data_IF_718563735236
#
_entry.id   IF_718563735236
#
_cell.length_a   1.000
_cell.length_b   1.000
_cell.length_c   1.000
_cell.angle_alpha   90.00
_cell.angle_beta   90.00
_cell.angle_gamma   90.00
#
_symmetry.space_group_name_H-M   'P 1'
#
loop_
_entity.id
_entity.type
_entity.pdbx_description
1 polymer ?
#
# COMPACT_ATOMS: atom_id res chain seq x y z
N UNK A 1 -3.59 -27.58 30.38
CA UNK A 1 -2.29 -28.10 29.24
C UNK A 1 -1.65 -28.63 30.05
N UNK A 2 -1.09 -29.74 30.28
CA UNK A 2 -0.20 -29.99 31.38
C UNK A 2 1.25 -30.11 31.11
N UNK A 3 2.20 -29.69 32.31
CA UNK A 3 3.58 -29.82 32.45
C UNK A 3 4.67 -30.93 31.56
N UNK A 4 4.18 -31.94 31.96
CA UNK A 4 4.64 -33.01 31.29
C UNK A 4 4.74 -32.75 29.74
N UNK A 5 3.96 -32.26 29.28
CA UNK A 5 3.92 -32.35 27.50
C UNK A 5 5.03 -31.17 27.15
N UNK A 6 5.30 -29.91 27.85
CA UNK A 6 6.07 -29.00 27.46
C UNK A 6 7.35 -29.83 27.72
N UNK A 7 7.83 -30.62 29.10
CA UNK A 7 9.24 -31.35 29.25
C UNK A 7 9.51 -31.81 28.13
N UNK A 8 8.61 -33.18 27.62
CA UNK A 8 8.69 -34.12 26.60
C UNK A 8 9.26 -33.07 25.26
N UNK A 9 8.74 -32.11 25.05
CA UNK A 9 8.72 -31.16 23.87
C UNK A 9 10.12 -30.47 23.76
N UNK A 10 10.36 -30.13 25.21
CA UNK A 10 11.63 -29.55 25.41
C UNK A 10 13.04 -30.69 25.17
N UNK A 11 13.09 -31.95 25.70
CA UNK A 11 13.53 -33.43 25.61
C UNK A 11 13.57 -33.53 24.03
N UNK A 12 12.67 -33.12 23.55
CA UNK A 12 12.82 -33.60 21.77
C UNK A 12 13.68 -32.51 20.82
N UNK A 13 13.54 -31.43 21.40
CA UNK A 13 14.19 -29.90 20.83
C UNK A 13 15.55 -30.61 21.13
N UNK A 14 15.70 -30.46 22.22
CA UNK A 14 17.01 -30.61 22.62
C UNK A 14 17.91 -31.72 22.05
N UNK A 15 17.24 -33.26 21.73
CA UNK A 15 17.72 -33.99 20.70
C UNK A 15 17.94 -33.58 19.30
N UNK A 16 17.12 -33.00 18.55
CA UNK A 16 16.98 -32.79 17.36
C UNK A 16 18.29 -31.42 16.76
N UNK A 17 18.19 -30.80 18.42
CA UNK A 17 19.40 -29.67 17.77
C UNK A 17 20.84 -30.36 18.06
N UNK A 18 21.25 -31.14 18.98
CA UNK A 18 22.05 -32.02 19.03
C UNK A 18 22.57 -32.78 17.50
N UNK A 19 21.46 -33.41 17.30
CA UNK A 19 21.55 -34.10 15.82
C UNK A 19 22.19 -32.91 14.46
N UNK A 20 21.49 -31.91 14.77
CA UNK A 20 21.79 -30.69 13.68
C UNK A 20 23.43 -30.51 14.05
N UNK A 21 23.51 -30.41 15.10
CA UNK A 21 25.02 -29.47 15.29
C UNK A 21 26.12 -30.64 14.95
N UNK A 22 25.75 -32.19 15.53
CA UNK A 22 26.59 -33.29 14.47
C UNK A 22 26.60 -33.14 13.47
N UNK A 23 25.90 -32.98 12.57
CA UNK A 23 25.98 -32.97 11.32
C UNK A 23 25.91 -32.07 10.58
N UNK A 24 26.32 -30.65 10.91
CA UNK A 24 26.15 -29.54 10.27
C UNK A 24 25.45 -29.16 9.55
N UNK A 25 24.03 -29.62 9.52
CA UNK A 25 22.90 -29.26 8.85
C UNK A 25 21.91 -29.33 9.35
N UNK A 26 20.38 -28.83 8.58
CA UNK A 26 19.45 -28.68 9.02
C UNK A 26 18.70 -30.24 8.81
N UNK A 27 17.39 -30.27 9.23
CA UNK A 27 16.58 -31.93 8.52
C UNK A 27 16.67 -31.85 7.45
N UNK A 28 16.39 -30.16 6.73
CA UNK A 28 16.72 -30.24 5.29
C UNK A 28 17.64 -29.93 4.42
N UNK A 29 18.62 -30.22 5.06
CA UNK A 29 20.17 -30.52 4.61
C UNK A 29 20.40 -29.08 4.33
N UNK A 30 20.14 -28.01 4.79
CA UNK A 30 20.79 -26.86 4.76
C UNK A 30 21.92 -26.82 5.65
N UNK A 31 22.74 -26.02 5.33
CA UNK A 31 24.13 -26.21 6.15
C UNK A 31 24.03 -25.33 7.41
N UNK A 32 24.81 -25.39 8.64
CA UNK A 32 23.83 -24.59 10.06
C UNK A 32 25.03 -23.55 9.80
N UNK A 33 24.98 -22.18 10.26
CA UNK A 33 25.97 -21.22 10.39
C UNK A 33 26.99 -21.33 11.64
N UNK A 34 28.08 -21.64 11.03
CA UNK A 34 29.36 -21.72 11.40
C UNK A 34 29.89 -20.07 12.15
N UNK A 35 30.61 -20.25 13.30
CA UNK A 35 31.27 -18.91 13.83
C UNK A 35 32.04 -17.81 13.11
N UNK A 36 32.77 -18.59 12.17
CA UNK A 36 33.15 -17.88 11.24
C UNK A 36 32.80 -17.04 10.12
N UNK A 37 31.75 -17.55 9.61
CA UNK A 37 30.66 -16.85 8.87
C UNK A 37 30.01 -15.83 9.54
N UNK A 38 29.99 -16.15 10.88
CA UNK A 38 28.83 -15.19 11.50
C UNK A 38 29.88 -13.69 11.76
N UNK A 39 31.12 -14.26 11.89
CA UNK A 39 32.30 -12.94 11.82
C UNK A 39 32.39 -12.39 10.88
N UNK A 40 32.51 -13.07 9.08
CA UNK A 40 32.38 -12.22 8.36
C UNK A 40 31.10 -11.64 8.14
N UNK A 41 30.13 -11.72 8.34
CA UNK A 41 28.60 -10.99 8.24
C UNK A 41 29.17 -9.66 9.29
N UNK A 42 29.63 -9.76 10.61
CA UNK A 42 30.03 -8.70 11.18
C UNK A 42 30.69 -8.04 10.93
N UNK A 43 31.99 -7.95 10.15
CA UNK A 43 33.12 -7.61 9.26
C UNK A 43 32.04 -6.49 8.31
N UNK A 44 31.48 -7.43 7.38
CA UNK A 44 31.27 -6.84 6.35
C UNK A 44 30.14 -6.11 6.32
N UNK A 45 28.77 -6.60 7.09
CA UNK A 45 27.35 -6.11 7.65
C UNK A 45 26.51 -5.22 6.79
N UNK A 46 26.33 -4.57 6.17
CA UNK A 46 25.17 -4.33 4.84
C UNK A 46 26.21 -4.42 3.76
N UNK A 47 27.34 -4.52 3.50
CA UNK A 47 28.03 -5.09 2.01
C UNK A 47 27.77 -6.46 1.47
N UNK A 48 26.54 -6.91 1.03
CA UNK A 48 25.87 -8.16 0.63
C UNK A 48 26.44 -8.42 -0.77
N UNK A 49 26.81 -7.54 -1.50
CA UNK A 49 28.01 -7.91 -2.64
C UNK A 49 29.23 -8.54 -2.13
N UNK A 50 30.11 -8.05 -1.46
CA UNK A 50 31.49 -8.50 -0.35
C UNK A 50 30.71 -9.83 -0.04
N UNK A 51 29.87 -9.84 1.28
CA UNK A 51 29.19 -11.40 1.48
C UNK A 51 29.13 -12.49 0.56
N UNK A 52 28.66 -12.32 -1.07
CA UNK A 52 28.14 -13.10 -1.34
C UNK A 52 29.18 -13.81 -2.12
N UNK A 53 30.75 -12.83 -2.64
CA UNK A 53 31.94 -13.52 -3.24
C UNK A 53 32.58 -14.26 -1.92
N UNK A 54 32.61 -13.75 -0.72
CA UNK A 54 32.84 -14.54 0.42
C UNK A 54 32.35 -15.89 0.88
N UNK A 55 31.47 -15.99 1.09
CA UNK A 55 30.26 -17.50 1.02
C UNK A 55 29.30 -17.10 -0.40
N UNK A 56 30.16 -18.06 -1.32
CA UNK A 56 29.64 -18.71 -2.17
C UNK A 56 28.84 -19.63 -2.01
N UNK A 57 28.87 -20.76 -1.20
CA UNK A 57 27.56 -21.83 -0.60
C UNK A 57 25.97 -21.07 0.33
N UNK A 58 26.33 -19.68 0.09
CA UNK A 58 24.40 -19.30 1.14
C UNK A 58 24.93 -18.66 -0.02
N UNK A 59 22.96 -18.36 -0.24
CA UNK A 59 22.39 -17.25 -0.91
C UNK A 59 21.91 -16.19 -0.66
N UNK A 60 21.77 -15.46 -1.27
CA UNK A 60 21.32 -13.81 -0.65
C UNK A 60 20.63 -14.05 0.09
N UNK A 61 19.24 -14.25 0.20
CA UNK A 61 18.48 -14.51 1.02
C UNK A 61 19.05 -15.05 2.35
N UNK A 62 19.54 -16.11 2.63
CA UNK A 62 20.54 -16.71 3.55
C UNK A 62 21.39 -15.59 4.12
N UNK A 63 22.18 -14.60 3.48
CA UNK A 63 22.92 -13.71 4.28
C UNK A 63 22.14 -12.40 4.69
N UNK A 64 21.26 -12.46 4.01
CA UNK A 64 20.22 -10.78 4.21
C UNK A 64 19.52 -11.52 5.77
N UNK A 65 19.13 -12.94 5.63
CA UNK A 65 18.53 -13.18 6.71
C UNK A 65 19.42 -13.42 8.06
N UNK A 66 20.48 -13.67 7.80
CA UNK A 66 21.69 -13.75 9.19
C UNK A 66 21.97 -12.64 9.47
N UNK A 67 22.45 -11.80 8.67
CA UNK A 67 22.75 -10.14 9.20
C UNK A 67 21.33 -9.70 10.01
N UNK A 68 20.27 -9.91 9.39
CA UNK A 68 19.21 -9.36 10.23
C UNK A 68 19.38 -10.33 11.82
N UNK A 69 18.99 -11.33 12.22
CA UNK A 69 19.40 -12.68 12.99
C UNK A 69 20.41 -11.66 14.21
N UNK A 70 21.70 -11.36 13.20
CA UNK A 70 22.57 -11.00 14.02
C UNK A 70 22.42 -8.97 14.24
N UNK A 71 21.53 -8.71 14.07
CA UNK A 71 21.44 -6.99 14.39
C UNK A 71 21.63 -6.00 13.63
N UNK A 72 22.78 -6.62 13.01
CA UNK A 72 23.45 -5.95 11.66
C UNK A 72 22.49 -5.09 10.62
N UNK A 73 21.35 -5.43 10.76
CA UNK A 73 20.39 -4.54 9.79
C UNK A 73 19.89 -3.77 10.42
N UNK A 74 19.73 -2.29 9.74
CA UNK A 74 19.11 -1.45 10.90
C UNK A 74 18.05 -1.69 10.75
N UNK A 75 16.97 -1.41 12.43
CA UNK A 75 16.01 -1.58 12.75
C UNK A 75 15.02 -0.53 11.81
N UNK A 76 13.78 -1.21 11.17
CA UNK A 76 13.17 -0.46 10.73
C UNK A 76 12.14 0.72 11.34
N UNK A 77 12.83 1.97 11.39
CA UNK A 77 11.96 3.05 11.92
C UNK A 77 10.07 2.74 11.86
N UNK A 78 9.71 2.23 13.35
CA UNK A 78 8.56 2.37 13.34
C UNK A 78 7.82 3.78 13.28
N UNK A 79 6.47 4.08 12.39
CA UNK A 79 5.91 5.19 12.71
C UNK A 79 5.11 5.55 13.78
N UNK A 80 5.66 6.94 14.37
CA UNK A 80 4.97 6.80 16.21
C UNK A 80 3.90 7.62 15.89
N UNK A 81 2.92 7.19 16.83
CA UNK A 81 1.71 8.13 16.46
C UNK A 81 1.80 9.87 16.40
N UNK A 82 2.21 10.12 16.86
CA UNK A 82 2.44 11.91 16.43
C UNK A 82 3.10 11.74 14.86
N UNK A 83 3.41 10.86 14.14
CA UNK A 83 3.92 11.21 12.90
C UNK A 83 2.58 10.69 12.19
N UNK A 84 1.98 9.78 12.12
CA UNK A 84 0.62 9.60 11.77
C UNK A 84 -0.53 10.47 12.03
N UNK A 85 -1.15 11.30 13.31
CA UNK A 85 -1.42 11.88 13.19
C UNK A 85 -1.28 13.47 12.24
N UNK A 86 0.09 13.89 12.32
CA UNK A 86 0.48 14.73 11.25
C UNK A 86 0.26 14.22 10.14
N UNK A 87 0.50 12.82 9.38
CA UNK A 87 0.11 12.62 7.73
C UNK A 87 -1.38 12.43 7.79
N UNK A 88 -2.34 12.36 8.98
CA UNK A 88 -3.89 12.23 8.47
C UNK A 88 -4.53 13.67 8.29
N UNK A 89 -3.26 14.49 8.53
CA UNK A 89 -3.79 15.88 8.39
C UNK A 89 -3.27 16.50 7.49
N UNK A 90 -1.97 16.57 7.08
CA UNK A 90 -1.08 16.74 5.89
C UNK A 90 -1.23 16.00 4.55
N UNK A 91 -1.43 14.28 4.68
CA UNK A 91 -1.37 14.05 3.47
C UNK A 91 -2.23 14.30 3.06
N UNK A 92 -3.84 14.28 3.10
CA UNK A 92 -4.84 14.37 2.22
C UNK A 92 -4.93 16.12 1.23
N UNK A 93 -3.72 16.66 1.48
CA UNK A 93 -4.14 18.32 0.86
C UNK A 93 -2.54 18.81 0.22
N UNK A 94 -1.39 18.14 1.30
CA UNK A 94 -0.15 18.41 0.89
C UNK A 94 0.52 18.77 -0.39
N UNK A 95 1.53 19.00 -0.82
CA UNK A 95 2.21 18.61 -2.11
C UNK A 95 3.05 17.72 -1.50
N UNK A 96 3.86 17.18 -2.81
CA UNK A 96 5.17 16.69 -2.38
C UNK A 96 6.66 17.27 -1.68
N UNK A 97 6.44 18.42 -2.17
CA UNK A 97 7.58 19.24 -1.46
C UNK A 97 7.49 19.64 -0.24
N UNK A 98 6.14 20.17 0.36
CA UNK A 98 5.54 20.08 1.57
C UNK A 98 5.53 18.81 2.47
N UNK A 99 4.96 17.96 2.14
CA UNK A 99 5.60 16.27 2.56
C UNK A 99 6.94 16.23 2.94
N UNK A 100 7.92 16.41 2.37
CA UNK A 100 9.49 16.28 2.06
C UNK A 100 9.94 17.22 3.14
N UNK A 101 9.52 18.45 3.68
CA UNK A 101 9.80 19.00 4.77
C UNK A 101 9.02 18.97 5.74
N UNK A 102 7.97 18.48 5.96
CA UNK A 102 7.23 17.96 7.11
C UNK A 102 7.61 16.53 7.76
N UNK A 103 8.03 15.86 6.80
CA UNK A 103 8.86 14.57 6.79
C UNK A 103 10.25 14.37 6.74
N UNK A 104 11.46 15.25 7.22
CA UNK A 104 12.62 14.93 6.80
C UNK A 104 13.06 13.34 6.71
N UNK A 105 12.95 12.92 7.82
CA UNK A 105 13.60 11.83 8.23
C UNK A 105 12.53 10.61 7.14
N UNK A 106 11.93 10.33 6.66
CA UNK A 106 10.47 9.79 5.61
C UNK A 106 10.69 9.95 4.13
N UNK A 107 11.41 9.48 3.43
CA UNK A 107 11.49 9.36 1.93
C UNK A 107 9.39 9.25 1.50
N UNK A 108 9.24 9.79 0.57
CA UNK A 108 7.77 9.73 0.09
C UNK A 108 7.46 8.47 -0.39
N UNK A 109 8.06 7.60 -0.97
CA UNK A 109 7.98 6.41 -0.85
C UNK A 109 7.46 5.62 0.58
N UNK A 110 7.98 5.71 1.51
CA UNK A 110 7.72 5.01 2.72
C UNK A 110 6.30 6.21 2.82
N UNK A 111 6.13 6.99 3.19
CA UNK A 111 4.88 8.02 3.53
C UNK A 111 4.11 7.33 2.79
N UNK A 112 4.01 7.01 1.45
CA UNK A 112 2.85 6.50 0.86
C UNK A 112 2.56 5.37 1.21
N UNK A 113 3.69 4.38 1.82
CA UNK A 113 3.13 3.07 2.11
C UNK A 113 2.35 2.89 3.51
N UNK A 114 2.81 3.87 4.42
CA UNK A 114 1.92 4.09 5.75
C UNK A 114 0.76 4.66 5.34
N UNK A 115 0.98 5.66 4.72
CA UNK A 115 -0.38 6.29 4.39
C UNK A 115 -1.54 5.23 3.86
N UNK A 116 -0.72 3.88 3.15
CA UNK A 116 -2.28 2.60 2.25
C UNK A 116 -2.14 1.95 3.40
N UNK A 117 -1.31 1.58 4.21
CA UNK A 117 -1.34 0.69 5.75
C UNK A 117 -2.66 1.10 6.64
N UNK A 118 -2.52 2.68 6.71
CA UNK A 118 -3.52 3.18 7.92
C UNK A 118 -4.53 3.76 6.40
N UNK A 119 -5.03 3.80 5.54
CA UNK A 119 -6.15 4.49 4.74
C UNK A 119 -6.21 5.75 4.52
N UNK A 120 -5.01 6.61 5.08
CA UNK A 120 -4.89 7.81 4.49
C UNK A 120 -4.62 7.75 3.49
N UNK A 121 -5.71 8.46 2.59
CA UNK A 121 -5.77 9.17 0.94
C UNK A 121 -5.78 10.56 0.74
N UNK A 122 -5.24 11.10 -0.12
CA UNK A 122 -5.51 12.10 -0.67
C UNK A 122 -6.87 12.53 -1.55
N UNK A 123 -7.37 13.58 -1.10
CA UNK A 123 -8.41 14.53 -1.18
C UNK A 123 -8.77 13.83 -3.01
N UNK A 124 -9.81 13.53 -3.57
CA UNK A 124 -10.03 13.60 -4.68
C UNK A 124 -9.95 15.13 -5.50
N UNK A 125 -9.19 15.20 -6.31
CA UNK A 125 -9.55 16.43 -7.44
C UNK A 125 -11.03 16.39 -7.28
N UNK A 126 -11.76 17.82 -7.80
CA UNK A 126 -12.82 17.99 -8.58
C UNK A 126 -13.01 17.05 -9.94
N UNK A 127 -13.95 16.72 -10.11
CA UNK A 127 -13.95 16.35 -11.94
C UNK A 127 -13.82 17.13 -12.57
N UNK A 128 -13.44 16.73 -13.69
CA UNK A 128 -12.71 17.23 -15.31
C UNK A 128 -14.43 18.01 -15.89
N UNK A 129 -14.48 19.29 -16.18
CA UNK A 129 -15.38 20.04 -17.16
C UNK A 129 -15.22 19.15 -18.05
N UNK A 130 -16.36 18.80 -19.26
CA UNK A 130 -16.98 18.60 -20.32
C UNK A 130 -16.95 19.19 -20.86
N UNK A 131 -17.52 20.05 -21.04
CA UNK A 131 -18.24 21.26 -21.73
C UNK A 131 -19.92 21.39 -21.97
N UNK A 132 -20.48 20.15 -21.23
CA UNK A 132 -22.05 19.50 -21.38
C UNK A 132 -22.37 20.14 -20.21
N UNK A 133 -23.33 21.58 -19.91
CA UNK A 133 -23.51 22.01 -18.43
C UNK A 133 -23.98 21.16 -17.67
N UNK A 134 -25.54 20.20 -18.33
CA UNK A 134 -26.10 18.92 -17.54
C UNK A 134 -25.44 18.27 -16.90
N UNK A 135 -24.30 17.57 -17.60
CA UNK A 135 -23.22 16.29 -17.34
C UNK A 135 -22.32 17.15 -16.27
N UNK A 136 -21.40 18.13 -16.35
CA UNK A 136 -21.04 19.16 -15.31
C UNK A 136 -21.49 19.22 -14.02
N UNK A 137 -22.78 19.50 -14.03
CA UNK A 137 -24.00 19.88 -12.98
C UNK A 137 -23.85 18.49 -12.35
N UNK A 138 -24.11 17.47 -12.95
CA UNK A 138 -23.72 15.91 -12.15
C UNK A 138 -22.83 15.79 -11.79
N UNK A 139 -21.59 15.84 -12.28
CA UNK A 139 -20.73 15.63 -11.99
C UNK A 139 -20.23 16.80 -10.59
N UNK A 140 -20.85 17.95 -10.78
CA UNK A 140 -19.99 18.47 -9.82
C UNK A 140 -20.66 17.69 -7.72
N UNK A 141 -22.31 18.23 -8.38
CA UNK A 141 -23.29 17.43 -7.43
C UNK A 141 -22.58 15.92 -7.01
N UNK A 142 -21.97 14.58 -7.66
CA UNK A 142 -21.18 13.65 -7.28
C UNK A 142 -20.15 14.20 -6.19
N UNK A 143 -19.33 15.24 -7.00
CA UNK A 143 -18.29 15.63 -6.05
C UNK A 143 -18.46 16.16 -4.83
N UNK A 144 -19.28 16.90 -4.69
CA UNK A 144 -20.27 17.65 -3.42
C UNK A 144 -20.56 16.20 -2.29
N UNK A 145 -20.98 14.86 -3.15
CA UNK A 145 -21.64 13.89 -2.21
C UNK A 145 -20.23 12.33 -1.91
N UNK A 146 -18.97 13.16 -2.41
CA UNK A 146 -18.27 11.90 -2.07
C UNK A 146 -18.42 11.09 -3.43
N UNK A 147 -19.53 10.75 -4.06
CA UNK A 147 -19.96 9.66 -5.04
C UNK A 147 -18.61 9.76 -6.42
N UNK A 148 -18.05 8.75 -6.69
CA UNK A 148 -17.62 7.95 -7.87
C UNK A 148 -18.38 8.04 -9.04
N UNK A 149 -18.03 8.57 -9.93
CA UNK A 149 -18.95 8.05 -11.14
C UNK A 149 -19.06 6.77 -11.41
N UNK A 150 -18.00 6.03 -10.79
CA UNK A 150 -18.87 4.28 -11.08
C UNK A 150 -20.33 3.99 -9.74
N UNK A 151 -20.09 4.71 -8.57
CA UNK A 151 -20.84 4.90 -7.90
C UNK A 151 -22.55 5.10 -8.20
N UNK A 152 -22.02 6.25 -8.46
CA UNK A 152 -23.43 7.07 -9.73
C UNK A 152 -24.01 5.96 -10.88
N UNK A 153 -23.04 5.18 -11.48
CA UNK A 153 -23.31 4.29 -12.60
C UNK A 153 -24.61 3.36 -12.03
N UNK A 154 -23.93 2.74 -10.39
CA UNK A 154 -24.75 2.03 -10.05
C UNK A 154 -25.85 2.65 -9.00
N UNK A 155 -25.90 3.85 -8.88
CA UNK A 155 -27.32 4.32 -8.09
C UNK A 155 -28.14 4.64 -9.30
N UNK A 156 -27.93 5.18 -10.50
CA UNK A 156 -28.87 5.11 -11.64
C UNK A 156 -28.49 4.42 -12.33
N UNK A 157 -28.24 2.97 -12.02
CA UNK A 157 -28.12 2.10 -13.09
C UNK A 157 -28.06 2.11 -14.67
N UNK A 158 -26.92 2.86 -14.85
CA UNK A 158 -26.26 2.73 -15.85
C UNK A 158 -25.43 2.11 -16.91
N UNK A 159 -25.14 1.26 -15.94
CA UNK A 159 -24.18 0.17 -16.82
C UNK A 159 -23.06 0.89 -17.34
N UNK A 160 -22.38 1.94 -16.22
CA UNK A 160 -21.16 2.19 -16.71
C UNK A 160 -21.04 3.31 -17.69
N UNK A 161 -22.00 3.97 -17.58
CA UNK A 161 -22.23 5.44 -18.84
C UNK A 161 -21.00 6.21 -18.38
N UNK A 162 -21.63 6.61 -16.91
CA UNK A 162 -20.94 7.74 -16.27
C UNK A 162 -19.40 7.19 -16.15
N UNK A 163 -18.91 6.18 -15.77
CA UNK A 163 -17.61 5.97 -15.97
C UNK A 163 -16.69 5.92 -16.61
N UNK A 164 -17.22 5.22 -18.22
CA UNK A 164 -16.74 5.43 -19.66
C UNK A 164 -16.55 6.71 -20.29
N UNK A 165 -16.93 7.26 -19.56
CA UNK A 165 -17.35 9.29 -20.10
C UNK A 165 -17.23 8.77 -21.96
N UNK A 166 -18.14 7.41 -22.25
CA UNK A 166 -18.04 7.39 -23.82
C UNK A 166 -18.88 8.29 -25.13
N UNK A 167 -19.27 9.67 -23.98
CA UNK A 167 -19.54 11.11 -24.76
C UNK A 167 -18.74 12.37 -25.35
N UNK A 168 -17.91 11.75 -24.73
CA UNK A 168 -17.03 12.67 -24.64
C UNK A 168 -16.26 12.43 -26.41
N UNK A 169 -16.11 10.66 -26.84
CA UNK A 169 -15.47 10.62 -27.72
C UNK A 169 -16.87 10.32 -29.00
N UNK A 170 -17.93 10.00 -28.45
CA UNK A 170 -19.00 10.23 -29.62
C UNK A 170 -19.67 11.74 -30.20
N UNK A 171 -19.54 12.86 -29.24
CA UNK A 171 -20.28 13.72 -29.40
C UNK A 171 -21.67 13.99 -29.21
N UNK A 172 -22.54 12.59 -28.52
CA UNK A 172 -23.67 12.86 -28.41
C UNK A 172 -24.20 12.19 -26.95
N UNK A 173 -24.72 12.90 -26.30
CA UNK A 173 -24.99 12.45 -24.72
C UNK A 173 -26.06 11.73 -24.42
N UNK A 174 -26.11 11.03 -23.88
CA UNK A 174 -27.31 9.94 -23.70
C UNK A 174 -28.25 10.78 -22.45
N UNK A 175 -29.95 11.30 -22.92
CA UNK A 175 -30.11 11.94 -22.28
C UNK A 175 -31.27 11.43 -21.08
N UNK A 176 -31.46 9.80 -21.45
CA UNK A 176 -32.23 8.68 -20.58
C UNK A 176 -31.24 8.44 -19.55
N UNK A 177 -30.17 8.43 -19.86
CA UNK A 177 -29.00 8.37 -18.58
C UNK A 177 -28.63 9.74 -17.83
N UNK A 178 -28.85 10.89 -18.75
CA UNK A 178 -29.05 11.85 -17.44
C UNK A 178 -29.48 11.70 -16.70
N UNK A 179 -31.22 11.54 -17.19
CA UNK A 179 -32.16 11.88 -16.74
C UNK A 179 -32.27 11.19 -15.15
N UNK A 180 -31.94 9.53 -15.51
CA UNK A 180 -31.76 8.80 -14.20
C UNK A 180 -30.75 9.21 -13.27
N UNK A 181 -29.71 9.64 -13.60
CA UNK A 181 -28.87 10.33 -12.56
C UNK A 181 -28.98 11.58 -12.15
N UNK A 182 -30.09 12.63 -12.78
CA UNK A 182 -30.76 13.59 -12.20
C UNK A 182 -31.92 12.97 -10.93
N UNK A 183 -32.33 12.00 -11.60
CA UNK A 183 -33.14 11.74 -10.27
C UNK A 183 -32.67 10.68 -9.35
N UNK A 184 -31.39 10.02 -9.62
CA UNK A 184 -30.49 9.26 -8.64
C UNK A 184 -29.80 9.95 -7.62
N UNK A 185 -29.77 11.70 -8.11
CA UNK A 185 -29.02 12.57 -7.21
C UNK A 185 -30.15 13.49 -6.26
N UNK A 186 -31.59 13.26 -6.50
CA UNK A 186 -32.59 14.12 -6.05
C UNK A 186 -33.01 15.59 -6.74
N UNK A 187 -32.17 15.20 -7.91
CA UNK A 187 -32.26 17.11 -8.68
C UNK A 187 -33.39 17.31 -9.36
N UNK A 188 -33.82 18.17 -10.06
CA UNK A 188 -34.92 18.20 -10.89
C UNK A 188 -34.30 19.02 -12.12
N UNK A 189 -35.05 18.28 -13.51
CA UNK A 189 -34.55 18.52 -15.19
C UNK A 189 -35.42 19.73 -15.34
N UNK A 190 -35.51 21.14 -15.97
CA UNK A 190 -36.01 22.13 -16.39
C UNK A 190 -35.50 22.16 -17.75
N UNK A 191 -36.39 22.03 -18.51
CA UNK A 191 -36.21 22.72 -19.68
C UNK A 191 -36.12 24.05 -20.35
N UNK A 192 -35.64 24.93 -20.57
CA UNK A 192 -35.78 26.20 -21.18
C UNK A 192 -35.14 26.80 -22.55
N UNK A 193 -36.51 27.08 -23.04
CA UNK A 193 -36.27 27.41 -24.61
C UNK A 193 -35.84 28.95 -24.68
N UNK A 194 -34.69 29.31 -25.38
CA UNK A 194 -34.90 30.71 -25.39
C UNK A 194 -35.72 31.31 -26.03
N UNK A 195 -36.10 32.95 -25.51
CA UNK A 195 -37.14 33.72 -25.78
C UNK A 195 -36.26 34.06 -26.91
N UNK A 196 -37.06 34.42 -28.22
CA UNK A 196 -36.55 35.05 -29.38
C UNK A 196 -36.15 36.33 -29.04
#
# INVERSE_FOLDING_TARGET
MYLSEYTRNAHSADRARRRMQYRGETPKGDRLWTGAEDELCRQYGSNYEALRQKLPHRSYEAIRCRCRYLGLRPKLKMVTANELSRMRRLVPTASPQQLREAFPNRSLRQLRSVSRYHGITRKRPPFKRTGISAIDAIRDRCFELGYSMGDLDELAKTKGYFRKANWILRGKPNYRAIGRAVEALDGELTIRWREE
#
